data_IF_774890866439
#
_entry.id   IF_774890866439
#
_cell.length_a   1.000
_cell.length_b   1.000
_cell.length_c   1.000
_cell.angle_alpha   90.00
_cell.angle_beta   90.00
_cell.angle_gamma   90.00
#
_symmetry.space_group_name_H-M   'P 1'
#
loop_
_entity.id
_entity.type
_entity.pdbx_description
1 polymer ?
#
# COMPACT_ATOMS: atom_id res chain seq x y z
N UNK A 1 -1.31 18.86 -5.29
CA UNK A 1 -0.49 17.71 -5.18
C UNK A 1 -0.53 17.06 -3.78
N UNK A 2 -0.56 17.66 -2.97
CA UNK A 2 -0.74 17.07 -1.54
C UNK A 2 -1.92 16.08 -1.29
N UNK A 3 -2.92 16.67 -1.96
CA UNK A 3 -3.96 15.24 -1.99
C UNK A 3 -3.99 14.19 -2.57
N UNK A 4 -3.31 13.93 -3.51
CA UNK A 4 -2.86 12.83 -4.35
C UNK A 4 -1.50 12.03 -3.34
N UNK A 5 -1.07 12.78 -2.93
CA UNK A 5 -0.05 12.34 -1.91
C UNK A 5 -0.56 11.63 -0.73
N UNK A 6 -1.78 12.03 0.06
CA UNK A 6 -2.24 11.70 1.08
C UNK A 6 -3.67 10.47 0.32
N UNK A 7 -3.75 10.63 -0.52
CA UNK A 7 -4.49 9.55 -1.15
C UNK A 7 -4.00 8.48 -0.82
N UNK A 8 -2.76 8.26 -2.17
CA UNK A 8 -1.70 7.34 -1.87
C UNK A 8 -0.91 6.33 -0.92
N UNK A 9 -0.88 7.67 0.37
CA UNK A 9 -0.46 6.83 1.92
C UNK A 9 -1.55 6.25 2.33
N UNK A 10 -2.58 6.45 2.51
CA UNK A 10 -4.19 6.01 2.72
C UNK A 10 -4.08 4.81 2.09
N UNK A 11 -4.01 4.66 1.00
CA UNK A 11 -4.44 3.02 -0.15
C UNK A 11 -3.23 2.19 0.28
N UNK A 12 -1.88 2.93 0.69
CA UNK A 12 -0.71 2.29 0.99
C UNK A 12 -1.01 1.44 2.19
N UNK A 13 -1.26 2.19 3.20
CA UNK A 13 -1.54 1.19 4.21
C UNK A 13 -2.56 0.85 4.80
N UNK A 14 -3.84 0.67 3.78
CA UNK A 14 -4.77 -0.65 3.71
C UNK A 14 -3.80 -1.84 3.25
N UNK A 15 -3.54 -1.54 2.14
CA UNK A 15 -2.64 -2.63 1.42
C UNK A 15 -1.88 -3.47 2.38
N UNK A 16 -1.45 -2.91 3.73
CA UNK A 16 -0.51 -3.26 4.22
C UNK A 16 -1.37 -3.73 5.56
N UNK A 17 -2.57 -3.40 5.80
CA UNK A 17 -3.38 -3.95 6.53
C UNK A 17 -4.40 -5.25 6.12
N UNK A 18 -4.48 -5.77 5.08
CA UNK A 18 -5.17 -6.55 4.14
C UNK A 18 -4.43 -8.22 4.71
N UNK A 19 -5.40 -9.04 4.79
CA UNK A 19 -5.33 -10.21 4.93
C UNK A 19 -4.65 -11.09 3.88
N UNK A 20 -3.61 -11.80 4.70
CA UNK A 20 -2.51 -12.83 3.75
C UNK A 20 -3.09 -13.05 2.30
N UNK A 21 -4.94 -14.08 2.47
CA UNK A 21 -5.74 -14.82 1.65
C UNK A 21 -6.00 -13.15 0.12
N UNK A 22 -6.52 -12.25 0.79
CA UNK A 22 -6.95 -11.34 -0.20
C UNK A 22 -5.57 -10.72 -0.58
N UNK A 23 -4.81 -10.64 -0.27
CA UNK A 23 -3.27 -10.32 -0.93
C UNK A 23 -2.88 -11.23 -2.04
N UNK A 24 -3.03 -12.40 -1.91
CA UNK A 24 -2.95 -13.48 -2.85
C UNK A 24 -4.16 -13.62 -3.53
N UNK A 25 -5.49 -13.03 -3.32
CA UNK A 25 -6.40 -13.04 -4.61
C UNK A 25 -5.60 -11.85 -5.65
N UNK A 26 -5.26 -10.89 -4.98
CA UNK A 26 -4.85 -9.97 -5.68
C UNK A 26 -3.47 -10.24 -6.45
N UNK A 27 -3.02 -11.23 -6.38
CA UNK A 27 -1.24 -11.30 -6.52
C UNK A 27 -0.25 -10.62 -5.94
N UNK A 28 -0.30 -10.57 -4.76
CA UNK A 28 0.73 -9.95 -3.90
C UNK A 28 0.85 -10.73 -3.25
N UNK A 29 2.18 -10.77 -2.22
CA UNK A 29 2.67 -11.47 -0.53
C UNK A 29 2.35 -10.24 0.31
N UNK A 30 2.45 -10.89 1.75
CA UNK A 30 2.82 -9.56 2.95
C UNK A 30 3.69 -9.17 2.81
N UNK A 31 5.02 -9.57 2.71
CA UNK A 31 6.06 -8.73 2.41
C UNK A 31 6.03 -7.67 0.98
N UNK A 32 5.68 -7.46 0.09
CA UNK A 32 5.71 -6.88 -0.94
C UNK A 32 4.29 -5.87 -0.25
N UNK A 33 3.15 -6.30 0.09
CA UNK A 33 2.38 -5.54 0.99
C UNK A 33 2.55 -4.19 2.04
N UNK A 34 3.42 -5.33 2.88
CA UNK A 34 4.48 -4.57 3.85
C UNK A 34 5.42 -3.10 3.43
N UNK A 35 6.30 -3.05 2.18
CA UNK A 35 6.93 -2.91 2.01
C UNK A 35 6.44 -1.54 1.26
N UNK A 36 5.35 -1.78 0.44
CA UNK A 36 4.21 -0.65 -0.46
C UNK A 36 3.68 0.10 1.20
N UNK A 37 3.31 -0.28 1.71
CA UNK A 37 2.82 0.38 2.79
C UNK A 37 3.63 1.26 3.65
N UNK A 38 5.02 0.87 3.69
CA UNK A 38 6.22 1.57 3.84
C UNK A 38 7.01 2.83 3.27
N UNK A 39 6.24 3.04 1.80
CA UNK A 39 6.84 3.99 0.76
C UNK A 39 6.30 5.46 1.12
N UNK A 40 7.14 6.45 1.34
CA UNK A 40 7.25 7.66 1.75
C UNK A 40 5.88 8.04 1.19
N UNK A 41 5.26 9.21 1.94
CA UNK A 41 3.92 9.67 0.95
C UNK A 41 4.26 10.51 0.25
N UNK A 42 5.48 10.91 -0.21
CA UNK A 42 6.33 11.91 -1.01
C UNK A 42 6.18 10.76 -2.75
N UNK A 43 6.24 9.65 -2.47
CA UNK A 43 6.73 8.85 -3.45
C UNK A 43 5.42 8.42 -4.41
N UNK A 44 5.19 9.39 -5.15
CA UNK A 44 3.50 9.29 -6.51
C UNK A 44 3.61 8.66 -7.50
N UNK A 45 5.17 7.64 -7.64
CA UNK A 45 5.01 7.23 -9.29
C UNK A 45 4.76 6.17 -8.81
#
# INVERSE_FOLDING_TARGET
MVGAMLQAHRTRRLLGEMDARLLADIGTSRAEATTEANRPFWDIR
#
